data_IF_201681491914
#
_entry.id   IF_201681491914
#
_cell.length_a   1.000
_cell.length_b   1.000
_cell.length_c   1.000
_cell.angle_alpha   90.00
_cell.angle_beta   90.00
_cell.angle_gamma   90.00
#
_symmetry.space_group_name_H-M   'P 1'
#
loop_
_entity.id
_entity.type
_entity.pdbx_description
1 polymer ?
#
# COMPACT_ATOMS: atom_id res chain seq x y z
N UNK A 1 -24.36 -10.80 13.08
CA UNK A 1 -24.74 -10.71 11.62
C UNK A 1 -23.64 -9.74 11.42
N UNK A 2 -23.60 -8.06 12.21
CA UNK A 2 -22.82 -7.40 12.39
C UNK A 2 -21.39 -7.60 12.31
N UNK A 3 -20.73 -8.74 13.27
CA UNK A 3 -19.15 -9.11 13.16
C UNK A 3 -19.08 -9.67 11.84
N UNK A 4 -19.69 -10.62 11.24
CA UNK A 4 -19.48 -11.34 9.92
C UNK A 4 -19.31 -10.04 8.95
N UNK A 5 -20.18 -9.17 8.76
CA UNK A 5 -20.17 -7.87 7.43
C UNK A 5 -18.72 -7.18 7.95
N UNK A 6 -18.40 -6.69 9.28
CA UNK A 6 -17.30 -6.05 9.30
C UNK A 6 -16.07 -7.31 9.17
N UNK A 7 -16.52 -8.00 9.50
CA UNK A 7 -14.99 -9.44 8.71
C UNK A 7 -14.52 -9.56 7.64
N UNK A 8 -16.09 -9.26 6.93
CA UNK A 8 -15.78 -9.69 5.44
C UNK A 8 -15.51 -8.14 4.92
N UNK A 9 -15.97 -6.50 5.68
CA UNK A 9 -15.13 -5.44 5.12
C UNK A 9 -13.37 -5.54 4.96
N UNK A 10 -13.13 -6.24 6.52
CA UNK A 10 -11.79 -5.82 6.90
C UNK A 10 -11.06 -6.41 5.95
N UNK A 11 -11.32 -7.72 5.37
CA UNK A 11 -10.82 -9.18 4.23
C UNK A 11 -10.47 -8.28 3.19
N UNK A 12 -11.53 -7.32 2.43
CA UNK A 12 -11.80 -6.96 1.50
C UNK A 12 -10.89 -5.49 1.05
N UNK A 13 -10.75 -4.99 2.54
CA UNK A 13 -9.95 -3.69 2.06
C UNK A 13 -8.50 -3.88 2.60
N UNK A 14 -8.08 -5.19 3.11
CA UNK A 14 -6.99 -5.55 3.04
C UNK A 14 -6.83 -6.17 1.93
N UNK A 15 -7.41 -6.70 1.36
CA UNK A 15 -7.00 -7.44 -0.05
C UNK A 15 -7.38 -6.92 -1.20
N UNK A 16 -7.30 -5.70 -2.37
CA UNK A 16 -8.38 -5.17 -2.96
C UNK A 16 -8.65 -5.86 -4.36
N UNK A 17 -6.81 -6.52 -4.38
CA UNK A 17 -6.52 -7.33 -5.78
C UNK A 17 -6.98 -8.51 -5.57
N UNK A 18 -7.79 -9.55 -4.28
CA UNK A 18 -8.14 -10.48 -4.72
C UNK A 18 -9.10 -11.33 -5.25
N UNK A 19 -9.23 -11.28 -6.42
CA UNK A 19 -10.78 -11.41 -7.30
C UNK A 19 -11.07 -11.95 -6.47
N UNK A 20 -10.47 -13.77 -6.25
CA UNK A 20 -11.18 -14.75 -5.70
C UNK A 20 -12.17 -14.51 -3.97
N UNK A 21 -11.17 -13.39 -3.44
CA UNK A 21 -12.03 -13.08 -2.12
C UNK A 21 -13.32 -12.00 -2.65
N UNK A 22 -13.05 -11.22 -3.49
CA UNK A 22 -14.07 -10.48 -4.03
C UNK A 22 -14.94 -10.75 -4.81
N UNK A 23 -14.98 -12.22 -5.67
CA UNK A 23 -16.09 -12.11 -5.82
C UNK A 23 -16.92 -13.33 -5.06
N UNK A 24 -16.29 -14.12 -3.84
CA UNK A 24 -16.72 -14.33 -2.69
C UNK A 24 -17.60 -13.62 -1.51
N UNK A 25 -17.01 -13.01 -1.46
CA UNK A 25 -18.20 -11.72 -0.64
C UNK A 25 -19.01 -11.32 -1.74
N UNK A 26 -19.07 -11.06 -3.07
CA UNK A 26 -20.02 -10.57 -3.64
C UNK A 26 -21.54 -11.72 -3.35
N UNK A 27 -20.83 -12.76 -3.67
CA UNK A 27 -21.99 -14.09 -3.27
C UNK A 27 -22.36 -14.24 -2.12
N UNK A 28 -21.48 -14.01 -1.27
CA UNK A 28 -22.08 -14.21 0.36
C UNK A 28 -23.29 -12.97 0.59
N UNK A 29 -22.94 -11.96 0.48
CA UNK A 29 -24.06 -10.53 0.73
C UNK A 29 -25.62 -10.60 -0.49
N UNK A 30 -25.37 -11.31 -1.80
CA UNK A 30 -26.07 -11.79 -2.62
C UNK A 30 -26.92 -12.92 -2.27
N UNK A 31 -26.33 -13.59 -1.31
CA UNK A 31 -27.45 -14.91 -0.89
C UNK A 31 -28.09 -14.51 0.53
N UNK A 32 -27.43 -13.17 1.00
CA UNK A 32 -28.32 -12.58 2.34
C UNK A 32 -29.31 -11.93 1.46
N UNK A 33 -29.47 -11.64 0.46
CA UNK A 33 -30.10 -10.67 -0.11
C UNK A 33 -29.89 -8.99 0.13
N UNK A 34 -28.67 -8.58 0.00
CA UNK A 34 -27.48 -7.40 0.54
C UNK A 34 -26.60 -7.25 -0.69
N UNK A 35 -27.07 -7.22 -1.98
CA UNK A 35 -26.36 -7.24 -3.07
C UNK A 35 -25.61 -6.26 -3.35
N UNK A 36 -26.58 -5.17 -3.12
CA UNK A 36 -25.87 -3.78 -3.10
C UNK A 36 -24.74 -3.27 -2.00
N UNK A 37 -24.69 -3.97 -0.96
CA UNK A 37 -23.86 -3.27 0.00
C UNK A 37 -22.88 -3.96 -0.48
N UNK A 38 -22.84 -5.44 -0.76
CA UNK A 38 -21.96 -6.09 -1.09
C UNK A 38 -20.75 -5.54 -2.45
N UNK A 39 -21.69 -5.34 -3.31
CA UNK A 39 -20.84 -4.50 -4.38
C UNK A 39 -20.39 -3.12 -3.83
N UNK A 40 -21.12 -2.22 -3.48
CA UNK A 40 -20.72 -0.69 -2.50
C UNK A 40 -19.51 -1.25 -1.83
N UNK A 41 -19.14 -2.24 -1.15
CA UNK A 41 -18.11 -2.62 -0.71
C UNK A 41 -16.86 -2.87 -1.05
N UNK A 42 -17.16 -3.57 -2.18
CA UNK A 42 -15.92 -4.03 -3.09
C UNK A 42 -15.44 -3.10 -3.98
N UNK A 43 -16.53 -2.05 -4.61
CA UNK A 43 -15.90 -1.06 -5.05
C UNK A 43 -15.55 0.23 -4.47
N UNK A 44 -15.90 0.23 -3.21
CA UNK A 44 -14.70 1.15 -2.04
C UNK A 44 -13.37 0.72 -2.37
N UNK A 45 -13.64 -0.64 -1.64
CA UNK A 45 -12.36 -0.80 -2.07
C UNK A 45 -10.71 -1.16 -2.66
N UNK A 46 -11.87 -1.07 -3.94
CA UNK A 46 -11.11 -0.76 -5.29
C UNK A 46 -10.57 0.64 -5.75
N UNK A 47 -11.55 1.62 -5.36
CA UNK A 47 -11.26 3.40 -5.29
C UNK A 47 -10.47 3.61 -4.47
N UNK A 48 -10.18 3.00 -2.98
CA UNK A 48 -9.37 3.50 -2.13
C UNK A 48 -8.12 2.90 -3.08
N UNK A 49 -8.01 1.92 -3.46
CA UNK A 49 -6.42 1.65 -4.16
C UNK A 49 -6.15 2.63 -5.38
N UNK A 50 -6.84 2.83 -6.43
CA UNK A 50 -6.87 3.71 -6.88
C UNK A 50 -6.41 5.52 -6.23
N UNK A 51 -7.02 5.30 -5.19
CA UNK A 51 -7.05 7.08 -4.83
C UNK A 51 -5.75 7.22 -3.83
N UNK A 52 -4.98 5.50 -3.40
CA UNK A 52 -3.64 5.69 -2.99
C UNK A 52 -2.68 6.02 -4.22
N UNK A 53 -2.71 5.26 -5.26
CA UNK A 53 -1.94 5.41 -6.85
C UNK A 53 -1.69 6.58 -6.80
N UNK A 54 -3.20 7.30 -6.86
CA UNK A 54 -3.02 8.51 -7.67
C UNK A 54 -2.09 9.83 -6.64
N UNK A 55 -2.14 9.13 -5.05
CA UNK A 55 -2.04 9.92 -4.28
C UNK A 55 -0.31 9.81 -4.25
N UNK A 56 0.49 8.74 -4.65
CA UNK A 56 1.44 8.38 -5.05
C UNK A 56 2.29 9.39 -6.48
N UNK A 57 1.70 9.49 -7.09
CA UNK A 57 2.10 10.73 -8.46
C UNK A 57 1.86 11.66 -8.06
N UNK A 58 0.72 12.22 -7.58
CA UNK A 58 0.35 13.94 -7.16
C UNK A 58 1.61 14.41 -6.27
N UNK A 59 1.53 13.28 -5.13
CA UNK A 59 2.42 14.10 -4.01
C UNK A 59 3.69 14.04 -4.60
N UNK A 60 4.29 13.05 -5.43
CA UNK A 60 5.57 13.26 -5.81
C UNK A 60 5.76 14.47 -6.55
N UNK A 61 4.78 15.20 -7.30
CA UNK A 61 4.91 16.26 -8.07
C UNK A 61 4.77 17.75 -7.21
N UNK A 62 3.74 17.92 -6.13
CA UNK A 62 3.70 19.11 -5.81
C UNK A 62 5.22 19.32 -4.66
N UNK A 63 5.48 17.94 -4.26
CA UNK A 63 6.68 18.25 -3.25
C UNK A 63 6.27 17.96 -1.68
N UNK A 64 4.72 17.67 -1.26
CA UNK A 64 4.40 17.97 -0.63
C UNK A 64 4.19 16.45 0.26
N UNK A 65 5.35 16.29 0.84
CA UNK A 65 6.11 14.45 1.18
C UNK A 65 5.27 14.03 2.44
N UNK A 66 5.32 15.21 3.37
CA UNK A 66 4.89 15.53 4.81
C UNK A 66 3.65 14.95 4.73
N UNK A 67 2.70 15.63 4.36
CA UNK A 67 1.35 15.59 3.95
C UNK A 67 0.72 14.18 3.68
N UNK A 68 1.62 13.80 2.21
CA UNK A 68 1.70 12.06 2.05
C UNK A 68 2.11 10.93 2.87
N UNK A 69 2.92 11.13 3.86
CA UNK A 69 3.41 10.46 4.79
C UNK A 69 2.58 10.42 5.91
N UNK A 70 1.75 11.13 6.12
CA UNK A 70 0.86 11.42 7.15
C UNK A 70 -0.05 10.13 7.05
N UNK A 71 -0.44 10.75 5.94
CA UNK A 71 -2.27 10.34 5.25
C UNK A 71 -1.81 8.76 5.00
N UNK A 72 -0.57 8.19 4.70
CA UNK A 72 -0.19 6.78 4.15
C UNK A 72 -0.04 6.15 5.36
N UNK A 73 0.23 7.03 6.54
CA UNK A 73 0.09 6.07 8.11
C UNK A 73 -1.03 5.71 8.55
N UNK A 74 -1.84 7.29 8.41
CA UNK A 74 -3.24 6.59 8.74
C UNK A 74 -4.06 5.41 7.93
N UNK A 75 -3.57 5.47 6.56
CA UNK A 75 -4.49 3.68 6.21
C UNK A 75 -3.31 3.08 5.91
N UNK A 76 -2.00 2.71 6.49
CA UNK A 76 -1.52 1.60 7.50
C UNK A 76 -2.11 1.48 8.35
N UNK A 77 -2.78 2.12 9.22
CA UNK A 77 -2.98 1.57 10.37
C UNK A 77 -4.42 1.06 10.40
N UNK A 78 -5.70 1.73 9.26
CA UNK A 78 -6.82 1.56 8.65
C UNK A 78 -6.49 -0.15 8.37
N UNK A 79 -5.72 -0.28 7.38
CA UNK A 79 -5.69 -1.30 6.55
C UNK A 79 -3.79 -1.91 6.55
N UNK A 80 -3.75 -2.74 7.64
CA UNK A 80 -2.24 -2.94 8.03
C UNK A 80 -1.78 -3.94 7.01
N UNK A 81 -2.71 -4.92 6.35
CA UNK A 81 -2.25 -5.97 5.43
C UNK A 81 -1.99 -5.15 3.77
N UNK A 82 -3.01 -4.59 3.82
CA UNK A 82 -2.91 -3.51 2.03
C UNK A 82 -1.57 -3.84 1.92
N UNK A 83 -0.98 -4.70 0.76
CA UNK A 83 0.07 -4.42 0.09
C UNK A 83 0.06 -3.29 -0.48
N UNK A 84 -0.80 -2.49 -1.44
CA UNK A 84 -0.60 -1.54 -2.10
C UNK A 84 -0.26 -0.26 -1.20
N UNK A 85 -1.07 0.14 0.05
CA UNK A 85 -0.66 1.20 1.32
C UNK A 85 0.77 0.90 1.82
N UNK A 86 1.15 -0.10 2.04
CA UNK A 86 2.69 -0.50 2.14
C UNK A 86 3.59 -0.55 1.52
N UNK A 87 3.53 -0.38 -0.09
CA UNK A 87 4.26 0.27 -1.27
C UNK A 87 3.91 1.50 -1.39
N UNK A 88 3.11 1.91 -1.19
CA UNK A 88 3.02 3.04 -1.73
C UNK A 88 3.33 4.22 -0.23
N UNK A 89 3.56 3.64 0.81
CA UNK A 89 4.10 4.35 1.94
C UNK A 89 5.52 4.41 1.94
N UNK A 90 6.08 3.66 1.47
CA UNK A 90 7.24 2.77 1.26
C UNK A 90 8.04 3.84 -0.24
N UNK A 91 6.79 4.13 -1.13
CA UNK A 91 7.79 4.75 -2.49
C UNK A 91 7.59 6.63 -1.92
N UNK A 92 6.51 7.08 -0.83
CA UNK A 92 7.03 8.31 -0.48
C UNK A 92 7.77 8.10 0.39
N UNK A 93 7.82 7.79 1.08
CA UNK A 93 9.40 7.73 1.97
C UNK A 93 10.56 7.64 1.55
N UNK A 94 10.70 6.54 0.43
CA UNK A 94 12.07 6.20 -0.53
C UNK A 94 12.16 8.17 -1.56
N UNK A 95 11.46 8.52 -1.96
CA UNK A 95 11.26 9.49 -2.73
C UNK A 95 11.72 10.93 -1.96
N UNK A 96 10.51 10.90 -1.03
CA UNK A 96 11.19 12.24 0.04
C UNK A 96 12.44 12.14 0.52
N UNK A 97 13.37 11.31 0.54
CA UNK A 97 14.77 10.74 1.03
C UNK A 97 15.65 11.36 -0.02
N UNK A 98 14.94 10.97 -1.15
CA UNK A 98 16.09 11.28 -2.06
C UNK A 98 16.11 12.41 -2.86
N UNK A 99 14.70 13.83 -2.62
CA UNK A 99 14.80 14.50 -2.52
C UNK A 99 14.92 15.92 -1.90
N UNK A 100 14.59 15.42 -0.37
CA UNK A 100 14.85 16.11 0.87
C UNK A 100 16.39 15.96 1.85
N UNK A 101 16.87 14.49 1.38
CA UNK A 101 18.23 14.21 2.01
C UNK A 101 17.73 12.69 2.78
N UNK A 102 19.03 12.26 3.16
CA UNK A 102 18.49 10.71 3.64
C UNK A 102 18.34 11.11 5.56
N UNK A 103 16.84 9.91 5.96
CA UNK A 103 16.89 10.35 7.46
C UNK A 103 16.60 8.89 7.95
N UNK A 104 17.16 8.58 8.83
CA UNK A 104 17.55 7.10 9.45
C UNK A 104 16.03 6.73 9.54
N UNK A 105 14.91 7.11 10.29
CA UNK A 105 13.89 6.99 10.99
C UNK A 105 12.87 6.74 9.84
N UNK A 106 12.97 7.25 8.18
CA UNK A 106 12.36 7.13 6.99
C UNK A 106 12.49 5.81 6.30
N UNK A 107 13.82 5.71 6.80
CA UNK A 107 14.65 4.18 5.73
C UNK A 107 14.48 3.04 6.84
N UNK A 108 14.02 2.90 7.74
CA UNK A 108 13.68 1.83 8.84
C UNK A 108 12.53 1.79 8.61
N UNK A 109 11.63 3.26 8.49
CA UNK A 109 10.07 2.52 8.33
C UNK A 109 9.67 1.70 6.69
N UNK A 110 10.33 2.77 5.79
CA UNK A 110 10.29 2.28 4.40
C UNK A 110 10.69 0.83 4.26
N UNK A 111 11.73 0.16 5.09
CA UNK A 111 12.07 -1.33 4.82
C UNK A 111 10.95 -1.84 5.91
N UNK A 112 10.46 -1.25 6.60
CA UNK A 112 9.62 -2.39 7.14
C UNK A 112 8.07 -2.51 6.11
N UNK A 113 7.85 -1.29 5.80
CA UNK A 113 6.81 -1.60 5.04
C UNK A 113 7.06 -2.32 3.61
N UNK A 114 8.63 -2.00 2.82
CA UNK A 114 8.21 -3.57 1.81
C UNK A 114 8.34 -4.78 2.43
N UNK A 115 8.92 -5.23 3.60
CA UNK A 115 9.25 -6.41 4.37
C UNK A 115 7.69 -6.69 4.79
N UNK A 116 6.85 -5.89 4.99
CA UNK A 116 5.72 -6.45 5.41
C UNK A 116 4.61 -6.67 3.89
N UNK A 117 4.72 -6.03 3.14
CA UNK A 117 4.39 -6.25 1.21
C UNK A 117 4.96 -7.39 0.94
N UNK A 118 6.25 -7.93 0.82
CA UNK A 118 6.96 -8.91 0.89
C UNK A 118 6.52 -10.34 1.25
N UNK A 119 6.09 -10.28 2.57
CA UNK A 119 5.59 -11.42 3.53
C UNK A 119 4.29 -11.69 3.18
N UNK A 120 3.71 -10.97 2.47
CA UNK A 120 1.92 -11.11 2.05
C UNK A 120 2.03 -11.22 0.67
N UNK A 121 2.63 -10.97 -0.19
CA UNK A 121 2.59 -11.16 -1.85
C UNK A 121 3.90 -10.95 -1.93
N UNK A 122 4.83 -12.42 -1.78
CA UNK A 122 5.90 -12.22 -2.45
C UNK A 122 6.67 -12.41 -3.60
N UNK A 123 7.62 -11.69 -4.29
CA UNK A 123 8.11 -11.78 -5.73
C UNK A 123 7.44 -11.10 -6.41
N UNK A 124 7.40 -10.05 -5.96
CA UNK A 124 6.23 -8.63 -6.92
C UNK A 124 7.75 -7.96 -7.08
N UNK A 125 7.67 -7.41 -8.75
CA UNK A 125 8.60 -6.81 -9.05
C UNK A 125 8.89 -5.07 -8.68
N UNK A 126 7.84 -4.75 -8.21
CA UNK A 126 7.70 -3.70 -7.47
C UNK A 126 8.44 -3.99 -5.74
N UNK A 127 8.68 -4.98 -4.99
CA UNK A 127 9.38 -5.23 -4.20
C UNK A 127 11.08 -5.16 -4.35
N UNK A 128 11.36 -5.70 -5.22
CA UNK A 128 12.77 -5.61 -5.54
C UNK A 128 13.27 -4.08 -6.21
N UNK A 129 12.42 -3.47 -6.85
CA UNK A 129 13.02 -2.24 -7.44
C UNK A 129 12.82 -0.91 -6.41
N UNK A 130 11.76 -1.07 -5.33
CA UNK A 130 11.66 -0.38 -4.23
C UNK A 130 13.20 -0.76 -3.06
N UNK A 131 13.41 -1.90 -2.91
CA UNK A 131 14.24 -2.02 -2.09
C UNK A 131 15.68 -1.95 -2.67
N UNK A 132 15.60 -2.12 -4.13
CA UNK A 132 17.33 -1.82 -4.75
C UNK A 132 17.23 -0.04 -4.41
N UNK A 133 16.32 0.46 -4.48
CA UNK A 133 16.33 2.04 -4.71
C UNK A 133 16.07 1.98 -2.91
N UNK A 134 16.02 1.88 -1.97
CA UNK A 134 16.10 1.91 -0.72
C UNK A 134 17.26 1.74 -0.24
N UNK A 135 18.20 0.46 -0.40
CA UNK A 135 19.42 0.27 -0.37
C UNK A 135 20.20 1.50 -0.85
N UNK A 136 20.34 2.07 -2.04
CA UNK A 136 21.18 2.93 -2.79
C UNK A 136 21.36 3.88 -1.83
N UNK A 137 19.98 4.47 -1.13
CA UNK A 137 20.07 5.78 -0.25
C UNK A 137 21.09 4.99 0.91
N UNK A 138 20.54 3.69 1.31
CA UNK A 138 20.84 3.44 2.58
C UNK A 138 22.82 3.84 2.47
N UNK A 139 23.69 3.35 1.45
CA UNK A 139 25.13 3.47 1.32
C UNK A 139 25.83 4.12 0.58
N UNK A 140 24.66 5.36 1.05
CA UNK A 140 25.19 6.95 0.59
C UNK A 140 25.73 7.37 -1.26
N UNK A 141 25.17 6.52 -2.28
CA UNK A 141 25.77 6.45 -3.35
C UNK A 141 27.38 6.46 -3.74
N UNK A 142 27.90 5.40 -4.01
CA UNK A 142 28.36 5.13 -5.08
C UNK A 142 27.59 3.79 -5.69
N UNK A 143 27.03 3.48 -6.67
CA UNK A 143 26.94 2.61 -7.48
C UNK A 143 28.44 2.51 -8.38
N UNK A 144 29.16 2.08 -7.94
CA UNK A 144 30.66 1.86 -8.91
C UNK A 144 30.28 1.12 -9.90
N UNK A 145 30.60 1.50 -11.11
CA UNK A 145 30.45 0.90 -12.22
C UNK A 145 30.87 -0.27 -12.85
N UNK A 146 29.79 -1.21 -13.01
CA UNK A 146 30.36 -2.58 -13.18
C UNK A 146 31.20 -2.27 -14.40
N UNK A 147 32.71 -2.65 -14.45
CA UNK A 147 33.60 -2.69 -16.00
C UNK A 147 33.33 -3.50 -16.46
#
# INVERSE_FOLDING_TARGET
QERAVEFLQNQVRNNPDNAALLDEVKEIFSNAAMAEEGAALVETSRQEGIEFMNRGVLLARDGSYEEAIASLREARQAMPANVRVLFNLAYVLITRMQKAGRAPELLSEAREALLAANSRQPGLARYVQLRATLDALAHGGKTEPVL
#
